data_IF_546905128219
#
_entry.id   IF_546905128219
#
_cell.length_a   1.000
_cell.length_b   1.000
_cell.length_c   1.000
_cell.angle_alpha   90.00
_cell.angle_beta   90.00
_cell.angle_gamma   90.00
#
_symmetry.space_group_name_H-M   'P 1'
#
loop_
_entity.id
_entity.type
_entity.pdbx_description
1 polymer ?
#
# COMPACT_ATOMS: atom_id res chain seq x y z
N UNK A 1 6.05 -36.30 -0.27
CA UNK A 1 6.54 -34.89 0.15
C UNK A 1 6.21 -33.71 -0.86
N UNK A 2 5.60 -32.64 -0.51
CA UNK A 2 4.93 -31.10 -1.48
C UNK A 2 6.55 -30.61 -1.43
N UNK A 3 6.51 -30.77 -2.52
CA UNK A 3 8.74 -29.43 -2.95
C UNK A 3 8.01 -28.37 -3.42
N UNK A 4 7.90 -27.30 -3.02
CA UNK A 4 8.07 -25.92 -3.85
C UNK A 4 9.19 -25.19 -3.97
N UNK A 5 9.44 -24.68 -5.22
CA UNK A 5 10.73 -23.41 -4.89
C UNK A 5 10.19 -22.48 -5.73
N UNK A 6 11.43 -21.41 -5.90
CA UNK A 6 11.27 -20.54 -6.59
C UNK A 6 12.75 -19.91 -7.28
N UNK A 7 13.01 -19.22 -8.33
CA UNK A 7 13.92 -19.53 -8.87
C UNK A 7 14.20 -17.57 -9.26
N UNK A 8 12.76 -17.24 -8.98
CA UNK A 8 12.58 -15.37 -9.77
C UNK A 8 12.59 -14.75 -8.07
N UNK A 9 13.39 -14.00 -7.69
CA UNK A 9 13.19 -13.26 -6.63
C UNK A 9 12.84 -11.48 -7.05
N UNK A 10 11.88 -10.83 -6.31
CA UNK A 10 11.91 -9.64 -6.37
C UNK A 10 12.55 -8.77 -6.92
N UNK A 11 12.82 -8.12 -8.62
CA UNK A 11 13.59 -7.24 -8.93
C UNK A 11 12.85 -5.85 -8.83
N UNK A 12 13.72 -4.60 -8.27
CA UNK A 12 13.00 -3.57 -8.17
C UNK A 12 14.01 -2.71 -9.61
N UNK A 13 13.26 -2.09 -10.03
CA UNK A 13 13.51 -1.37 -11.41
C UNK A 13 14.19 0.28 -11.22
N UNK A 14 13.94 0.73 -10.24
CA UNK A 14 13.82 1.74 -9.78
C UNK A 14 14.31 2.49 -8.25
N UNK A 15 14.48 3.27 -8.56
CA UNK A 15 14.86 4.02 -6.32
C UNK A 15 13.10 4.35 -5.97
N UNK A 16 13.30 3.40 -5.10
CA UNK A 16 12.04 4.02 -4.30
C UNK A 16 11.87 5.67 -4.21
N UNK A 17 11.10 6.42 -4.64
CA UNK A 17 11.00 7.89 -4.75
C UNK A 17 10.78 8.04 -2.71
N UNK A 18 9.92 7.50 -2.13
CA UNK A 18 9.77 8.09 -0.79
C UNK A 18 10.51 8.21 0.09
N UNK A 19 11.63 7.05 -0.13
CA UNK A 19 12.88 7.13 0.54
C UNK A 19 13.91 8.55 0.86
N UNK A 20 13.62 9.33 -0.56
CA UNK A 20 13.80 10.77 0.00
C UNK A 20 12.87 11.86 0.67
N UNK A 21 11.87 11.59 1.07
CA UNK A 21 10.96 12.24 1.36
C UNK A 21 10.89 11.99 2.95
N UNK A 22 11.42 12.77 4.28
CA UNK A 22 11.22 12.58 5.11
C UNK A 22 11.16 11.03 6.07
N UNK A 23 12.54 10.00 5.42
CA UNK A 23 12.58 8.80 5.09
C UNK A 23 12.56 8.37 6.53
N UNK A 24 12.03 7.63 7.20
CA UNK A 24 12.31 7.27 8.91
C UNK A 24 13.89 5.90 8.63
N UNK A 25 15.28 6.41 9.17
CA UNK A 25 15.78 5.58 9.56
C UNK A 25 15.50 3.95 9.72
N UNK A 26 16.09 3.08 8.75
CA UNK A 26 15.70 1.57 9.42
C UNK A 26 16.90 0.96 9.20
N UNK A 27 17.31 -0.26 9.74
CA UNK A 27 18.11 -0.84 9.39
C UNK A 27 17.91 -2.04 9.17
N UNK A 28 18.78 -3.04 8.22
CA UNK A 28 17.87 -4.57 7.78
C UNK A 28 18.78 -5.24 8.62
N UNK A 29 18.54 -6.46 8.73
CA UNK A 29 18.66 -7.45 9.58
C UNK A 29 18.45 -8.83 8.82
N UNK A 30 19.72 -9.53 8.35
CA UNK A 30 19.75 -10.63 7.44
C UNK A 30 19.66 -11.39 8.30
N UNK A 31 19.18 -13.17 8.08
CA UNK A 31 19.01 -14.25 8.73
C UNK A 31 20.38 -15.41 8.47
N UNK A 32 21.01 -15.26 9.16
CA UNK A 32 22.50 -15.94 9.06
C UNK A 32 22.59 -17.24 9.49
N UNK A 33 21.29 -17.89 10.56
CA UNK A 33 21.80 -18.82 11.23
C UNK A 33 20.51 -19.72 11.00
N UNK A 34 20.30 -20.90 11.02
CA UNK A 34 19.06 -21.79 11.52
C UNK A 34 18.73 -21.56 12.38
N UNK A 35 17.16 -21.11 12.32
CA UNK A 35 15.88 -21.08 13.25
C UNK A 35 15.04 -21.90 13.12
N UNK A 36 14.26 -21.80 14.11
CA UNK A 36 12.86 -22.87 14.22
C UNK A 36 11.37 -21.38 14.33
N UNK A 37 10.61 -21.86 14.57
CA UNK A 37 9.23 -20.86 14.59
C UNK A 37 8.10 -21.49 14.34
N UNK A 38 7.25 -21.27 15.30
CA UNK A 38 5.36 -21.81 15.32
C UNK A 38 5.27 -21.09 14.04
N UNK A 39 5.16 -19.94 13.77
CA UNK A 39 4.50 -19.02 12.33
C UNK A 39 6.04 -18.65 11.83
N UNK A 40 5.65 -18.66 10.38
CA UNK A 40 7.06 -18.34 9.58
C UNK A 40 5.84 -17.06 8.19
N UNK A 41 6.29 -16.00 8.49
CA UNK A 41 5.44 -14.80 7.41
C UNK A 41 6.56 -15.01 6.34
N UNK A 42 5.76 -15.36 5.07
CA UNK A 42 6.67 -14.90 4.07
C UNK A 42 6.55 -13.57 3.46
N UNK A 43 7.04 -12.47 3.80
CA UNK A 43 6.20 -11.19 3.28
C UNK A 43 6.88 -10.12 4.02
N UNK A 44 7.22 -8.76 4.49
CA UNK A 44 7.20 -7.80 5.46
C UNK A 44 6.19 -6.74 4.98
N UNK A 45 5.58 -6.82 3.92
CA UNK A 45 4.39 -5.72 3.49
C UNK A 45 3.32 -5.35 4.42
N UNK A 46 2.53 -4.71 4.26
CA UNK A 46 1.05 -4.33 4.79
C UNK A 46 0.36 -6.18 5.44
N UNK A 47 0.30 -6.75 4.24
CA UNK A 47 -0.59 -8.22 5.06
C UNK A 47 0.40 -8.89 6.13
N UNK A 48 1.88 -9.11 5.98
CA UNK A 48 2.83 -9.68 6.73
C UNK A 48 2.85 -9.20 8.12
N UNK A 49 3.16 -7.60 8.27
CA UNK A 49 3.25 -7.05 9.60
C UNK A 49 2.36 -6.92 10.10
N UNK A 50 0.79 -6.83 9.25
CA UNK A 50 -0.40 -7.02 10.14
C UNK A 50 -0.69 -8.02 10.64
N UNK A 51 -0.53 -9.67 10.26
CA UNK A 51 -0.76 -10.60 10.14
C UNK A 51 0.19 -11.00 11.72
N UNK A 52 1.88 -10.36 11.63
CA UNK A 52 2.42 -10.49 12.45
C UNK A 52 1.88 -9.62 13.89
N UNK A 53 1.50 -9.01 13.83
CA UNK A 53 0.78 -7.44 14.84
C UNK A 53 -0.34 -8.49 15.27
N UNK A 54 -1.15 -8.90 14.00
CA UNK A 54 -2.63 -9.37 15.49
C UNK A 54 -1.61 -11.08 15.83
N UNK A 55 -0.84 -11.44 15.39
CA UNK A 55 -0.27 -13.12 16.29
C UNK A 55 0.57 -12.39 18.14
N UNK A 56 1.11 -11.17 17.84
CA UNK A 56 1.50 -10.80 19.03
C UNK A 56 -0.15 -10.59 20.10
N UNK A 57 -1.07 -10.46 19.38
CA UNK A 57 -2.01 -10.29 20.86
C UNK A 57 -2.78 -12.00 20.58
N UNK A 58 -2.80 -12.58 19.55
CA UNK A 58 -3.60 -14.24 19.69
C UNK A 58 -2.73 -14.97 20.49
N UNK A 59 -1.69 -15.11 19.96
CA UNK A 59 -0.63 -16.28 20.27
C UNK A 59 0.96 -15.82 20.40
N UNK A 60 0.46 -15.11 22.29
CA UNK A 60 1.83 -14.05 22.92
C UNK A 60 3.00 -15.10 22.97
N UNK A 61 2.70 -16.19 23.11
CA UNK A 61 3.85 -17.14 23.47
C UNK A 61 4.42 -17.90 22.43
N UNK A 62 4.11 -17.48 20.86
CA UNK A 62 4.37 -18.50 19.89
C UNK A 62 5.58 -17.52 19.18
N UNK A 63 6.47 -18.69 18.90
CA UNK A 63 7.73 -17.55 17.90
C UNK A 63 7.21 -17.66 17.00
N UNK A 64 7.24 -16.22 16.31
CA UNK A 64 7.44 -15.14 14.94
C UNK A 64 7.96 -15.03 14.27
N UNK A 65 8.40 -15.46 13.10
CA UNK A 65 9.59 -15.37 12.36
C UNK A 65 8.92 -14.57 11.06
N UNK A 66 9.57 -13.20 10.67
CA UNK A 66 9.07 -12.64 9.42
C UNK A 66 10.34 -12.43 8.25
N UNK A 67 9.87 -12.76 7.31
CA UNK A 67 11.53 -12.69 6.07
C UNK A 67 11.01 -12.32 4.93
N UNK A 68 11.51 -11.02 4.39
CA UNK A 68 11.07 -10.10 3.06
C UNK A 68 12.61 -10.60 2.44
N UNK A 69 12.18 -10.83 1.02
CA UNK A 69 12.94 -11.21 0.05
C UNK A 69 14.10 -9.42 -0.54
N UNK A 70 14.22 -8.60 -0.60
CA UNK A 70 13.99 -7.21 0.12
C UNK A 70 14.36 -6.82 1.43
N UNK A 71 14.98 -5.31 1.13
CA UNK A 71 15.07 -4.24 2.85
C UNK A 71 13.06 -4.18 3.03
N UNK A 72 12.65 -4.24 3.94
CA UNK A 72 11.05 -3.71 4.42
C UNK A 72 11.31 -2.32 3.86
N UNK A 73 9.93 -2.05 3.33
CA UNK A 73 9.99 -0.59 2.77
C UNK A 73 10.15 -0.24 1.25
N UNK A 74 11.46 -1.34 0.66
CA UNK A 74 11.94 -1.09 -0.61
C UNK A 74 10.47 -1.96 -1.67
N UNK A 75 10.06 -2.75 -1.30
CA UNK A 75 9.26 -3.12 -2.09
C UNK A 75 7.55 -2.34 -2.53
N UNK A 76 6.98 -3.30 -3.24
CA UNK A 76 5.45 -2.01 -3.41
C UNK A 76 5.08 -1.92 -2.50
N UNK A 77 4.36 -2.22 -1.14
CA UNK A 77 4.22 -1.91 -0.09
C UNK A 77 4.63 -0.69 0.13
N UNK A 78 6.30 0.02 -0.02
CA UNK A 78 6.65 1.03 0.23
C UNK A 78 6.80 1.90 -0.32
N UNK A 79 6.45 1.32 -2.02
CA UNK A 79 6.37 1.72 -3.13
C UNK A 79 4.82 1.93 -3.92
N UNK A 80 4.20 2.12 -3.50
CA UNK A 80 2.45 2.80 -3.96
C UNK A 80 2.28 4.42 -3.83
N UNK A 81 1.44 4.57 -4.17
CA UNK A 81 0.67 6.25 -4.10
C UNK A 81 0.63 6.69 -2.91
N UNK A 82 0.55 6.11 -1.40
CA UNK A 82 0.13 6.39 -0.37
C UNK A 82 -1.28 6.38 -0.06
N UNK A 83 -2.50 5.78 -0.78
CA UNK A 83 -3.97 5.92 -0.54
C UNK A 83 -4.65 4.60 0.10
N UNK A 84 -4.88 4.92 1.10
CA UNK A 84 -6.10 3.69 2.05
C UNK A 84 -7.21 4.57 1.65
N UNK A 85 -8.04 3.73 0.73
CA UNK A 85 -9.01 4.42 0.10
C UNK A 85 -10.06 3.41 0.88
N UNK A 86 -11.58 4.29 1.16
CA UNK A 86 -12.61 3.64 2.11
C UNK A 86 -13.51 3.32 0.82
N UNK A 87 -13.93 4.21 0.06
CA UNK A 87 -14.85 4.00 -0.89
C UNK A 87 -14.47 2.84 -1.96
N UNK A 88 -15.77 2.28 -2.85
CA UNK A 88 -15.38 1.22 -3.95
C UNK A 88 -14.58 2.27 -4.76
N UNK A 89 -14.03 1.93 -5.72
CA UNK A 89 -13.63 2.29 -6.92
C UNK A 89 -13.48 1.13 -7.80
N UNK A 90 -14.73 1.19 -8.96
CA UNK A 90 -15.19 0.56 -9.43
C UNK A 90 -14.79 1.15 -11.05
N UNK A 91 -13.45 0.55 -11.56
CA UNK A 91 -13.07 0.84 -12.55
C UNK A 91 -13.82 0.24 -13.73
N UNK A 92 -15.10 0.67 -14.35
CA UNK A 92 -15.77 -0.08 -15.44
C UNK A 92 -15.22 1.07 -17.05
N UNK A 93 -14.84 0.33 -18.03
CA UNK A 93 -14.24 0.87 -18.89
C UNK A 93 -15.53 1.31 -19.42
N UNK A 94 -16.84 0.87 -19.21
CA UNK A 94 -18.14 1.31 -19.80
C UNK A 94 -19.20 2.22 -19.08
N UNK A 95 -18.28 2.74 -18.00
CA UNK A 95 -18.53 3.81 -17.04
C UNK A 95 -19.68 3.82 -16.26
N UNK A 96 -19.88 1.97 -16.31
CA UNK A 96 -21.44 1.82 -15.09
C UNK A 96 -20.91 1.54 -14.17
N UNK A 97 -21.42 2.02 -12.97
CA UNK A 97 -20.96 1.65 -11.74
C UNK A 97 -21.79 0.44 -11.67
N UNK A 98 -22.32 -0.79 -11.74
CA UNK A 98 -23.24 -1.59 -11.95
C UNK A 98 -22.61 -2.79 -11.01
N UNK A 99 -21.73 -2.51 -10.12
CA UNK A 99 -22.09 -3.57 -8.61
C UNK A 99 -22.87 -3.42 -8.07
N UNK A 100 -24.15 -4.42 -6.95
CA UNK A 100 -25.05 -4.34 -6.32
C UNK A 100 -24.93 -3.23 -5.72
N UNK A 101 -25.76 -2.26 -4.98
CA UNK A 101 -25.41 -1.27 -3.53
C UNK A 101 -25.16 -1.87 -2.18
N UNK A 102 -25.74 -3.46 -2.56
CA UNK A 102 -25.48 -3.99 -0.90
C UNK A 102 -24.04 -4.72 -1.23
N UNK A 103 -23.35 -4.74 -2.14
CA UNK A 103 -22.20 -5.44 -2.20
C UNK A 103 -21.04 -4.24 -1.59
N UNK A 104 -21.49 -2.94 -2.57
CA UNK A 104 -21.02 -1.79 -1.99
C UNK A 104 -20.66 -1.34 -0.33
N UNK A 105 -21.89 -1.38 -0.29
CA UNK A 105 -21.58 -1.37 1.37
C UNK A 105 -21.28 -2.42 2.16
N UNK A 106 -20.72 -3.53 1.47
CA UNK A 106 -20.00 -4.64 2.71
C UNK A 106 -18.96 -4.39 1.94
N UNK A 107 -18.83 -3.86 0.81
CA UNK A 107 -16.96 -3.42 0.62
C UNK A 107 -16.66 -2.24 1.48
N UNK A 108 -17.41 -1.22 0.99
CA UNK A 108 -17.12 -0.12 2.34
C UNK A 108 -16.95 -0.76 4.14
N UNK A 109 -18.10 -1.68 4.27
CA UNK A 109 -17.25 -1.86 5.27
C UNK A 109 -16.24 -2.61 6.16
N UNK A 110 -15.86 -3.48 5.26
CA UNK A 110 -14.98 -4.18 5.36
C UNK A 110 -13.46 -3.42 4.71
N UNK A 111 -13.49 -2.65 4.03
CA UNK A 111 -12.74 -1.32 4.08
C UNK A 111 -12.09 -0.19 5.22
N UNK A 112 -13.30 0.01 5.56
CA UNK A 112 -13.35 0.85 7.03
C UNK A 112 -12.71 -0.07 8.13
N UNK A 113 -13.19 -1.20 8.28
CA UNK A 113 -12.54 -2.04 9.14
C UNK A 113 -10.93 -2.57 9.15
N UNK A 114 -10.46 -2.69 7.88
CA UNK A 114 -9.18 -2.36 7.50
C UNK A 114 -8.53 -1.08 7.91
N UNK A 115 -9.41 -0.02 7.83
CA UNK A 115 -8.24 1.27 7.98
C UNK A 115 -8.72 1.55 9.43
N UNK A 116 -9.60 0.99 9.96
CA UNK A 116 -9.33 1.12 11.65
C UNK A 116 -8.53 0.13 12.17
N UNK A 117 -8.15 -1.02 11.15
CA UNK A 117 -6.97 -1.69 12.38
C UNK A 117 -5.77 -1.28 11.69
N UNK A 118 -5.65 -0.51 10.31
CA UNK A 118 -4.24 0.02 10.00
C UNK A 118 -3.71 1.43 11.01
N UNK A 119 -5.14 1.89 11.58
CA UNK A 119 -5.18 3.27 12.49
C UNK A 119 -4.51 2.49 13.84
N UNK A 120 -4.74 1.38 14.73
CA UNK A 120 -4.82 0.95 15.31
C UNK A 120 -3.04 0.19 15.20
N UNK A 121 -2.73 -0.14 14.46
CA UNK A 121 -1.12 -0.75 14.32
C UNK A 121 -0.40 0.72 14.30
N UNK A 122 -0.76 1.61 13.34
CA UNK A 122 -0.29 3.06 13.27
C UNK A 122 -0.07 3.75 14.65
N UNK A 123 -1.03 3.66 15.33
CA UNK A 123 -1.18 4.36 17.14
C UNK A 123 -0.24 3.56 17.72
N UNK A 124 -0.17 2.05 17.68
CA UNK A 124 0.79 1.26 18.71
C UNK A 124 2.21 1.29 18.72
N UNK A 125 2.27 1.06 17.12
CA UNK A 125 3.89 1.42 16.79
C UNK A 125 4.52 2.60 16.66
N UNK A 126 3.73 4.00 17.18
CA UNK A 126 4.12 5.19 16.81
C UNK A 126 4.70 5.57 15.43
N UNK A 127 3.54 5.51 15.00
CA UNK A 127 3.75 6.38 13.41
C UNK A 127 3.52 7.66 13.46
N UNK A 128 4.59 8.03 12.80
CA UNK A 128 3.74 9.97 13.15
C UNK A 128 3.02 10.21 12.33
N UNK A 129 2.08 11.28 13.42
CA UNK A 129 1.13 11.91 12.63
C UNK A 129 1.30 12.20 11.17
N UNK A 130 1.94 12.90 10.70
CA UNK A 130 2.35 13.34 9.36
C UNK A 130 2.49 12.22 8.01
N UNK A 131 2.27 11.35 8.76
CA UNK A 131 3.02 9.80 7.83
C UNK A 131 1.53 9.28 7.99
N UNK A 132 0.28 9.10 8.61
CA UNK A 132 -0.85 8.67 8.26
C UNK A 132 -1.88 9.66 8.67
N UNK A 133 -2.40 10.51 7.64
CA UNK A 133 -3.65 11.63 7.56
C UNK A 133 -4.84 11.56 7.17
N UNK A 134 -5.60 11.02 7.74
CA UNK A 134 -7.17 10.84 7.42
C UNK A 134 -7.51 12.04 6.70
N UNK A 135 -7.41 12.59 5.95
CA UNK A 135 -7.88 14.26 5.36
C UNK A 135 -8.33 14.06 4.22
N UNK A 136 -9.17 12.67 3.53
CA UNK A 136 -9.77 12.65 2.25
C UNK A 136 -9.04 12.34 1.14
N UNK A 137 -9.41 12.35 -0.22
CA UNK A 137 -8.91 12.74 -1.15
C UNK A 137 -10.03 13.25 -2.44
N UNK A 138 -9.75 13.45 -3.04
CA UNK A 138 -10.75 14.18 -4.52
C UNK A 138 -10.24 13.25 -5.72
N UNK A 139 -11.36 13.09 -6.63
CA UNK A 139 -11.34 12.68 -7.82
C UNK A 139 -11.20 14.07 -8.67
N UNK A 140 -10.22 14.16 -9.13
CA UNK A 140 -10.18 15.29 -10.13
C UNK A 140 -10.56 15.16 -11.61
N UNK A 141 -11.04 15.87 -12.15
CA UNK A 141 -11.54 15.84 -13.75
C UNK A 141 -10.72 17.05 -14.17
N UNK A 142 -10.02 17.23 -15.04
CA UNK A 142 -8.64 18.14 -16.14
C UNK A 142 -9.88 18.38 -16.84
N UNK A 143 -11.09 17.93 -17.41
CA UNK A 143 -11.57 17.97 -18.59
C UNK A 143 -12.82 18.30 -17.89
N UNK A 144 -13.87 19.47 -19.05
CA UNK A 144 -15.35 19.00 -19.17
C UNK A 144 -15.81 17.63 -18.97
N UNK A 145 -15.21 17.03 -19.86
CA UNK A 145 -15.87 15.59 -20.69
C UNK A 145 -14.80 14.56 -19.18
N UNK A 146 -14.33 14.49 -18.57
CA UNK A 146 -13.77 14.09 -17.10
C UNK A 146 -15.06 14.17 -16.34
N UNK A 147 -15.53 15.27 -16.40
CA UNK A 147 -16.69 15.31 -15.39
C UNK A 147 -17.56 14.66 -15.33
N UNK A 148 -18.19 14.29 -15.92
CA UNK A 148 -18.93 13.15 -16.29
C UNK A 148 -19.00 11.78 -15.19
N UNK A 149 -17.51 11.96 -15.04
CA UNK A 149 -17.33 10.93 -14.11
C UNK A 149 -17.93 11.01 -12.78
N UNK A 150 -17.41 12.25 -12.20
CA UNK A 150 -17.32 12.55 -10.82
C UNK A 150 -19.29 12.81 -10.61
N UNK A 151 -20.06 13.25 -11.92
CA UNK A 151 -21.51 13.23 -11.93
C UNK A 151 -21.94 11.85 -11.43
N UNK A 152 -21.51 10.62 -12.39
CA UNK A 152 -21.37 9.14 -12.33
C UNK A 152 -21.41 8.71 -10.98
N UNK A 153 -20.29 8.95 -9.82
CA UNK A 153 -19.85 8.73 -8.84
C UNK A 153 -20.67 9.09 -7.81
N UNK A 154 -20.50 10.61 -7.92
CA UNK A 154 -21.51 11.29 -7.23
C UNK A 154 -23.13 10.65 -6.71
N UNK A 155 -23.73 10.14 -7.92
CA UNK A 155 -25.21 9.43 -7.58
C UNK A 155 -24.86 8.36 -6.59
N UNK A 156 -23.79 7.71 -7.08
CA UNK A 156 -23.43 5.94 -6.68
C UNK A 156 -23.28 6.62 -4.78
N UNK A 157 -22.79 7.74 -5.05
CA UNK A 157 -22.58 8.44 -3.81
C UNK A 157 -23.50 8.47 -2.37
N UNK A 158 -24.62 9.33 -3.06
CA UNK A 158 -26.20 9.50 -2.93
C UNK A 158 -26.65 8.53 -2.45
N UNK A 159 -26.90 7.47 -3.01
CA UNK A 159 -27.38 5.92 -3.34
C UNK A 159 -26.88 5.36 -2.14
N UNK A 160 -25.20 5.64 -1.92
CA UNK A 160 -25.00 4.80 -0.33
C UNK A 160 -25.28 5.73 0.20
N UNK A 161 -25.68 7.27 0.95
CA UNK A 161 -25.97 7.82 2.05
C UNK A 161 -24.03 8.25 2.28
N UNK A 162 -23.30 8.47 1.40
CA UNK A 162 -21.44 8.72 1.58
C UNK A 162 -21.47 10.02 1.68
N UNK A 163 -20.80 10.49 2.61
CA UNK A 163 -20.44 12.13 2.68
C UNK A 163 -19.57 12.39 1.59
N UNK A 164 -20.09 13.61 0.83
CA UNK A 164 -18.79 14.27 -0.27
C UNK A 164 -19.19 15.33 -0.63
N UNK A 165 -18.16 16.44 -1.41
CA UNK A 165 -18.32 17.64 -1.73
C UNK A 165 -18.16 18.00 -3.33
N UNK A 166 -18.74 18.65 -3.91
CA UNK A 166 -18.36 19.01 -5.23
C UNK A 166 -17.12 20.24 -5.31
N UNK A 167 -16.39 20.55 -5.81
CA UNK A 167 -15.52 21.28 -5.71
C UNK A 167 -15.50 21.74 -7.58
N UNK A 168 -16.22 23.42 -7.88
CA UNK A 168 -15.85 23.89 -8.94
C UNK A 168 -14.24 23.96 -8.89
N UNK A 169 -13.81 24.92 -10.22
CA UNK A 169 -12.38 25.29 -10.64
C UNK A 169 -12.23 26.41 -10.31
N UNK A 170 -12.26 27.25 -9.76
CA UNK A 170 -12.56 27.92 -8.82
C UNK A 170 -11.54 27.27 -7.12
N UNK A 171 -12.69 26.75 -6.74
CA UNK A 171 -12.33 25.66 -5.57
C UNK A 171 -11.23 24.63 -5.58
N UNK A 172 -11.05 24.13 -6.94
CA UNK A 172 -9.94 22.92 -6.97
C UNK A 172 -8.39 24.51 -7.17
N UNK A 173 -8.71 25.59 -8.05
CA UNK A 173 -7.02 26.00 -7.80
C UNK A 173 -6.61 26.44 -6.22
N UNK A 174 -8.33 27.08 -5.78
CA UNK A 174 -7.35 27.73 -4.04
C UNK A 174 -7.06 26.12 -3.38
N UNK A 175 -7.75 25.22 -3.58
CA UNK A 175 -6.85 23.79 -2.88
C UNK A 175 -5.92 23.48 -3.56
N UNK A 176 -5.54 23.45 -4.79
CA UNK A 176 -4.38 22.95 -5.19
C UNK A 176 -3.28 23.81 -5.79
N UNK A 177 -3.66 24.61 -5.82
CA UNK A 177 -2.54 25.97 -6.39
C UNK A 177 -2.44 25.80 -7.83
N UNK A 178 -3.20 24.81 -8.79
CA UNK A 178 -2.70 24.78 -9.77
C UNK A 178 -4.24 25.05 -11.03
N UNK A 179 -4.25 25.66 -11.99
CA UNK A 179 -5.66 25.42 -13.23
C UNK A 179 -5.87 24.27 -13.79
N UNK A 180 -4.78 23.40 -13.46
CA UNK A 180 -5.40 22.30 -14.08
C UNK A 180 -6.41 21.63 -14.26
N UNK A 181 -7.05 21.56 -13.41
CA UNK A 181 -8.32 21.01 -12.53
C UNK A 181 -9.60 21.25 -13.30
N UNK A 182 -10.86 21.45 -13.87
CA UNK A 182 -11.68 22.13 -14.15
C UNK A 182 -12.97 21.73 -13.01
N UNK A 183 -12.84 20.59 -12.10
CA UNK A 183 -13.90 20.39 -11.26
C UNK A 183 -12.97 19.12 -10.06
N UNK A 184 -13.66 18.99 -8.87
CA UNK A 184 -13.26 17.58 -8.02
C UNK A 184 -14.82 17.28 -7.40
N UNK A 185 -14.36 15.70 -6.72
CA UNK A 185 -15.47 15.39 -5.96
C UNK A 185 -14.38 14.92 -5.13
N UNK A 186 -14.50 15.23 -3.73
CA UNK A 186 -14.07 15.08 -2.37
C UNK A 186 -14.98 13.97 -2.01
N UNK A 187 -14.32 12.95 -0.91
CA UNK A 187 -14.79 11.92 -0.21
C UNK A 187 -13.88 12.19 1.17
N UNK A 188 -14.29 12.12 2.42
CA UNK A 188 -13.82 12.51 3.41
C UNK A 188 -12.40 11.40 4.16
N UNK A 189 -13.19 10.13 3.93
CA UNK A 189 -13.17 9.11 4.51
C UNK A 189 -11.26 8.31 4.17
N UNK A 190 -10.81 8.94 3.44
CA UNK A 190 -9.46 8.12 2.44
C UNK A 190 -7.95 8.86 3.77
N UNK A 191 -7.07 7.72 3.84
CA UNK A 191 -6.20 8.14 4.53
C UNK A 191 -4.84 8.59 3.50
N UNK A 192 -4.52 9.43 3.59
CA UNK A 192 -3.03 9.92 2.87
C UNK A 192 -1.70 9.31 3.55
N UNK A 193 -1.07 8.48 3.37
CA UNK A 193 0.22 8.12 4.44
C UNK A 193 1.31 8.17 3.77
N UNK A 194 2.65 7.78 4.11
CA UNK A 194 4.04 7.61 3.78
C UNK A 194 4.00 5.53 3.90
N UNK A 195 3.85 5.32 2.49
CA UNK A 195 3.55 4.03 2.81
C UNK A 195 5.06 3.12 3.05
N UNK A 196 6.52 4.09 2.67
CA UNK A 196 7.70 3.06 3.28
C UNK A 196 7.86 3.17 4.87
N UNK A 197 7.54 4.76 5.47
CA UNK A 197 7.53 4.95 7.22
C UNK A 197 7.01 4.24 7.60
N UNK A 198 5.50 3.80 6.97
CA UNK A 198 4.64 3.11 7.68
C UNK A 198 5.43 1.62 8.05
N UNK A 199 5.39 1.25 6.93
CA UNK A 199 6.23 -0.51 7.12
C UNK A 199 7.36 -0.40 7.99
N UNK A 200 8.22 0.47 7.93
CA UNK A 200 9.31 0.57 8.73
C UNK A 200 9.44 0.88 10.02
N UNK A 201 8.72 1.42 10.10
CA UNK A 201 7.94 2.35 11.26
C UNK A 201 7.44 0.56 12.33
N UNK A 202 6.79 0.30 11.83
CA UNK A 202 6.05 -1.34 11.93
C UNK A 202 6.74 -2.46 12.36
N UNK A 203 7.45 -2.61 11.60
CA UNK A 203 8.59 -3.36 11.66
C UNK A 203 10.09 -3.33 12.66
N UNK A 204 9.84 -2.25 12.69
CA UNK A 204 11.14 -2.06 13.79
C UNK A 204 10.43 -1.89 15.07
N UNK A 205 9.18 -1.44 15.36
CA UNK A 205 8.20 -1.49 16.42
C UNK A 205 8.91 -3.68 17.11
N UNK A 206 8.11 -4.42 15.67
CA UNK A 206 8.01 -5.65 15.75
C UNK A 206 8.78 -6.44 16.32
N UNK A 207 10.06 -6.11 15.60
CA UNK A 207 11.03 -6.34 16.41
C UNK A 207 11.77 -6.35 17.42
N UNK A 208 10.89 -5.85 18.72
CA UNK A 208 10.91 -6.30 20.47
C UNK A 208 10.45 -7.48 20.43
N UNK A 209 9.51 -7.81 20.14
CA UNK A 209 8.98 -9.45 19.99
C UNK A 209 9.14 -10.26 19.24
N UNK A 210 9.50 -9.99 17.52
CA UNK A 210 9.85 -10.96 17.22
C UNK A 210 10.71 -10.88 16.26
N UNK A 211 11.29 -12.13 15.47
CA UNK A 211 12.36 -12.21 14.35
C UNK A 211 12.19 -11.54 13.30
N UNK A 212 12.34 -10.39 12.68
CA UNK A 212 12.54 -10.03 11.14
C UNK A 212 13.64 -9.96 10.66
N UNK A 213 13.61 -10.18 9.24
CA UNK A 213 14.91 -10.57 8.47
C UNK A 213 14.20 -10.19 7.22
N UNK A 214 15.08 -9.04 6.74
CA UNK A 214 15.46 -8.22 5.46
C UNK A 214 16.42 -9.07 4.37
N UNK A 215 16.04 -8.99 2.84
CA UNK A 215 17.37 -9.46 2.26
C UNK A 215 17.26 -10.58 2.58
N UNK A 216 16.24 -11.40 2.64
CA UNK A 216 16.64 -13.25 3.01
C UNK A 216 15.14 -13.60 2.48
N UNK A 217 15.25 -13.82 1.09
CA UNK A 217 13.88 -14.37 0.43
C UNK A 217 13.89 -16.29 0.53
N UNK A 218 13.22 -16.76 0.30
CA UNK A 218 12.64 -18.10 0.54
C UNK A 218 12.92 -18.64 -1.04
N UNK A 219 13.99 -19.42 -1.38
CA UNK A 219 14.49 -20.19 -1.83
C UNK A 219 13.34 -21.57 -2.53
N UNK A 220 13.01 -21.88 -1.49
CA UNK A 220 12.39 -23.45 -1.46
C UNK A 220 11.97 -24.06 -0.23
N UNK A 221 10.77 -24.75 -0.19
CA UNK A 221 10.01 -24.78 0.74
C UNK A 221 10.04 -26.24 0.72
N UNK A 222 9.64 -27.40 1.80
CA UNK A 222 9.27 -29.07 1.36
C UNK A 222 8.56 -29.19 3.01
N UNK A 223 7.13 -30.06 3.06
CA UNK A 223 6.89 -30.11 4.17
C UNK A 223 7.31 -31.27 4.34
N UNK A 224 7.53 -31.56 5.73
CA UNK A 224 8.05 -33.51 6.01
C UNK A 224 7.70 -33.23 7.76
N UNK A 225 7.49 -34.33 7.92
CA UNK A 225 7.40 -34.51 9.85
C UNK A 225 6.25 -33.72 10.12
N UNK A 226 5.58 -33.19 9.93
CA UNK A 226 4.68 -32.08 10.38
C UNK A 226 4.92 -30.66 10.61
N UNK A 227 5.99 -30.26 9.55
CA UNK A 227 6.88 -29.35 9.70
C UNK A 227 7.44 -28.80 8.17
N UNK A 228 7.47 -27.26 8.20
CA UNK A 228 7.86 -26.80 6.70
C UNK A 228 9.54 -26.21 6.99
N UNK A 229 10.28 -27.17 6.62
CA UNK A 229 11.81 -26.75 6.15
C UNK A 229 12.27 -25.98 5.08
N UNK A 230 11.94 -24.14 5.29
CA UNK A 230 12.19 -23.37 4.44
C UNK A 230 13.69 -22.97 4.18
N UNK A 231 14.18 -23.33 2.66
CA UNK A 231 15.99 -22.65 2.50
C UNK A 231 15.74 -21.09 2.08
N UNK A 232 16.31 -20.60 2.61
CA UNK A 232 16.96 -18.92 2.07
C UNK A 232 18.82 -19.18 1.87
N UNK A 233 19.18 -17.64 1.59
CA UNK A 233 20.37 -18.22 0.69
C UNK A 233 21.37 -18.54 1.96
N UNK A 234 21.34 -18.14 3.13
CA UNK A 234 22.62 -18.35 4.30
C UNK A 234 22.18 -18.95 5.26
N UNK A 235 20.65 -19.73 5.26
CA UNK A 235 20.34 -20.35 6.65
C UNK A 235 19.02 -21.20 6.05
N UNK A 236 18.29 -22.04 7.17
CA UNK A 236 16.99 -22.69 6.77
C UNK A 236 16.05 -22.52 8.14
N UNK A 237 15.00 -21.88 7.93
CA UNK A 237 14.24 -22.08 8.85
C UNK A 237 12.84 -23.16 9.00
N UNK A 238 12.58 -23.92 10.18
CA UNK A 238 11.91 -24.54 10.45
C UNK A 238 10.26 -24.28 10.99
N UNK A 239 9.25 -24.23 10.26
CA UNK A 239 8.07 -24.01 10.41
C UNK A 239 6.80 -24.71 10.62
N UNK A 240 6.00 -24.36 12.50
CA UNK A 240 4.92 -25.65 12.18
C UNK A 240 4.34 -24.93 11.00
N UNK A 241 3.71 -23.66 10.98
CA UNK A 241 3.40 -22.63 9.95
C UNK A 241 3.83 -21.76 9.30
N UNK A 242 2.86 -21.48 7.70
CA UNK A 242 3.38 -20.64 6.83
C UNK A 242 2.46 -19.72 7.15
N UNK A 243 2.24 -18.29 6.60
CA UNK A 243 1.68 -17.50 6.18
C UNK A 243 2.31 -16.83 4.76
N UNK A 244 1.53 -16.77 3.37
CA UNK A 244 2.35 -16.53 2.18
C UNK A 244 1.64 -14.78 2.45
N UNK A 245 2.34 -13.77 2.20
CA UNK A 245 2.47 -12.34 2.35
C UNK A 245 2.79 -11.88 1.19
N UNK A 246 3.07 -12.40 0.47
CA UNK A 246 4.14 -11.93 -1.13
C UNK A 246 3.10 -11.39 -2.20
N UNK A 247 2.22 -11.24 -2.53
CA UNK A 247 1.46 -10.97 -3.57
C UNK A 247 1.15 -11.87 -4.57
N UNK A 248 1.69 -11.35 -5.55
CA UNK A 248 1.92 -12.17 -6.57
C UNK A 248 2.64 -13.35 -6.90
N UNK A 249 3.90 -13.02 -6.07
CA UNK A 249 5.10 -14.01 -6.26
C UNK A 249 4.68 -15.04 -5.84
N UNK A 250 3.68 -15.74 -4.93
CA UNK A 250 3.18 -16.40 -4.96
C UNK A 250 3.32 -17.78 -6.16
N UNK A 251 3.11 -17.38 -7.22
CA UNK A 251 3.25 -17.92 -8.49
C UNK A 251 4.55 -18.72 -8.89
N UNK A 252 5.18 -17.48 -8.16
CA UNK A 252 6.57 -18.67 -8.18
C UNK A 252 6.40 -19.57 -7.73
N UNK A 253 6.08 -20.14 -6.47
CA UNK A 253 5.92 -21.24 -6.04
C UNK A 253 4.84 -22.35 -6.37
N UNK A 254 4.43 -21.82 -7.71
CA UNK A 254 3.45 -23.02 -7.91
C UNK A 254 2.02 -22.74 -7.70
N UNK A 255 1.40 -21.70 -7.04
CA UNK A 255 0.76 -21.64 -6.07
C UNK A 255 -0.27 -20.69 -7.07
N UNK A 256 -1.65 -20.93 -7.36
CA UNK A 256 -2.38 -20.05 -8.52
C UNK A 256 -1.89 -19.86 -9.77
N UNK A 257 -1.32 -20.64 -10.02
CA UNK A 257 -0.23 -20.63 -11.60
C UNK A 257 -1.11 -19.89 -12.67
N UNK A 258 -0.78 -19.26 -13.39
CA UNK A 258 -1.63 -18.75 -14.62
C UNK A 258 -3.30 -18.03 -14.11
N UNK A 259 -3.55 -17.81 -12.57
CA UNK A 259 -4.58 -16.90 -12.34
C UNK A 259 -4.10 -15.53 -11.79
N UNK A 260 -2.86 -15.03 -11.94
CA UNK A 260 -2.68 -13.30 -11.59
C UNK A 260 -1.86 -13.01 -12.42
N UNK A 261 -2.43 -11.85 -12.96
CA UNK A 261 -1.67 -10.64 -13.59
C UNK A 261 -0.71 -9.59 -12.86
N UNK A 262 0.51 -9.40 -13.20
CA UNK A 262 1.07 -8.57 -12.65
C UNK A 262 0.71 -7.00 -13.32
N UNK A 263 0.44 -6.04 -12.93
CA UNK A 263 -0.10 -4.88 -13.07
C UNK A 263 1.41 -3.77 -12.39
N UNK A 264 1.86 -3.07 -13.26
CA UNK A 264 3.22 -2.31 -12.99
C UNK A 264 2.70 -0.97 -12.54
N UNK A 265 2.82 -0.01 -11.89
CA UNK A 265 2.41 1.66 -12.10
C UNK A 265 3.67 1.98 -11.74
N UNK A 266 3.84 3.23 -12.81
CA UNK A 266 5.39 4.53 -12.38
C UNK A 266 4.67 5.61 -12.06
N UNK A 267 5.33 5.83 -10.90
CA UNK A 267 5.65 7.19 -9.92
C UNK A 267 6.62 7.85 -10.35
N UNK A 268 6.54 9.46 -10.65
CA UNK A 268 7.74 10.29 -10.22
C UNK A 268 7.65 11.08 -9.02
N UNK A 269 8.63 11.93 -8.73
CA UNK A 269 8.75 12.92 -7.60
C UNK A 269 9.57 13.74 -8.14
N UNK A 270 8.84 14.79 -7.62
CA UNK A 270 9.57 16.35 -8.02
C UNK A 270 10.55 16.75 -7.11
N UNK A 271 11.75 17.45 -7.38
CA UNK A 271 12.50 18.06 -6.30
C UNK A 271 11.58 18.75 -5.79
N UNK A 272 12.11 18.70 -4.39
CA UNK A 272 11.55 20.02 -3.36
C UNK A 272 11.56 21.48 -3.73
N UNK A 273 10.10 22.33 -3.85
CA UNK A 273 9.91 23.14 -4.08
C UNK A 273 8.58 23.98 -2.90
N UNK A 274 8.72 25.41 -2.94
CA UNK A 274 8.33 25.86 -2.02
C UNK A 274 6.93 26.52 -2.01
N UNK A 275 5.75 26.64 -1.02
CA UNK A 275 5.02 27.50 -0.91
C UNK A 275 4.61 28.21 -2.04
N UNK A 276 5.61 28.96 -2.67
CA UNK A 276 5.35 30.70 -3.09
C UNK A 276 5.30 30.06 -4.81
N UNK A 277 5.89 28.50 -5.08
CA UNK A 277 6.25 28.24 -6.12
C UNK A 277 4.36 27.41 -6.80
N UNK A 278 3.95 26.73 -5.85
CA UNK A 278 2.86 26.02 -5.94
C UNK A 278 1.91 26.72 -4.68
N UNK A 279 1.13 26.95 -4.63
CA UNK A 279 -0.22 27.50 -3.36
C UNK A 279 -0.77 26.50 -3.31
N UNK A 280 -1.90 27.06 -2.32
CA UNK A 280 -2.97 25.84 -2.11
C UNK A 280 -2.53 25.43 -0.64
N UNK A 281 -3.77 24.03 -0.47
CA UNK A 281 -3.30 23.41 0.74
C UNK A 281 -1.92 22.69 1.12
N UNK A 282 -1.62 22.63 2.10
CA UNK A 282 -0.11 21.92 2.04
C UNK A 282 0.13 20.82 1.73
N UNK A 283 -0.83 19.62 1.96
CA UNK A 283 -0.75 18.36 1.78
C UNK A 283 -2.66 18.35 0.85
N UNK A 284 -2.79 17.55 -0.15
CA UNK A 284 -3.55 17.10 -0.94
C UNK A 284 -3.52 15.39 -1.27
N UNK A 285 -4.11 14.88 -1.54
CA UNK A 285 -4.46 13.80 -2.82
C UNK A 285 -5.09 14.04 -3.71
N UNK A 286 -5.19 13.89 -5.12
CA UNK A 286 -6.50 13.36 -6.18
C UNK A 286 -5.68 12.11 -7.13
N UNK A 287 -6.90 11.96 -6.95
CA UNK A 287 -6.93 10.58 -8.14
C UNK A 287 -7.80 11.07 -9.53
N UNK A 288 -7.71 10.74 -10.48
CA UNK A 288 -8.33 10.86 -11.69
C UNK A 288 -10.22 10.63 -11.35
N UNK A 289 -10.38 11.74 -12.33
CA UNK A 289 -12.34 11.14 -12.48
C UNK A 289 -12.97 9.89 -13.41
N UNK A 290 -11.76 9.97 -13.88
CA UNK A 290 -11.65 8.62 -15.37
C UNK A 290 -11.22 7.49 -14.76
N UNK A 291 -11.38 6.65 -15.37
CA UNK A 291 -11.21 4.88 -15.04
C UNK A 291 -9.44 5.07 -15.12
N UNK A 292 -8.76 5.44 -16.28
CA UNK A 292 -7.86 5.68 -16.12
C UNK A 292 -6.80 7.08 -16.74
N UNK A 293 -5.75 7.41 -15.49
CA UNK A 293 -5.84 8.59 -15.59
C UNK A 293 -4.33 8.96 -14.68
N UNK A 294 -3.86 10.26 -14.49
CA UNK A 294 -3.26 10.43 -13.30
C UNK A 294 -3.11 10.92 -12.05
N UNK A 295 -2.64 10.10 -10.86
CA UNK A 295 -2.67 10.31 -9.57
C UNK A 295 -2.03 10.98 -9.27
N UNK A 296 -2.29 12.03 -8.80
CA UNK A 296 -0.99 13.54 -8.06
C UNK A 296 -1.32 13.58 -6.82
N UNK A 297 -0.28 13.67 -5.70
CA UNK A 297 0.11 13.99 -4.27
C UNK A 297 0.48 15.26 -4.15
N UNK A 298 0.15 16.33 -3.23
CA UNK A 298 1.15 17.03 -2.55
C UNK A 298 1.60 16.86 -1.32
N UNK A 299 2.83 16.31 -0.90
CA UNK A 299 3.69 15.83 0.08
C UNK A 299 4.44 16.97 0.80
N UNK A 300 4.48 17.17 2.66
CA UNK A 300 5.24 18.09 2.52
C UNK A 300 6.21 16.97 2.94
N UNK A 301 7.82 17.99 2.59
CA UNK A 301 9.43 17.24 2.78
C UNK A 301 10.08 18.31 3.88
N UNK A 302 9.75 18.66 4.70
CA UNK A 302 10.61 19.37 5.65
C UNK A 302 9.88 20.58 5.46
N UNK A 303 10.63 21.47 5.05
CA UNK A 303 9.75 23.14 4.84
C UNK A 303 9.66 23.53 3.96
N UNK A 304 9.98 22.27 2.87
CA UNK A 304 9.04 22.17 0.89
C UNK A 304 7.78 21.06 0.68
N UNK A 305 7.80 20.91 -0.21
CA UNK A 305 6.81 20.28 -0.57
C UNK A 305 7.29 19.46 -2.03
N UNK A 306 6.75 18.23 -2.23
CA UNK A 306 7.27 17.67 -3.63
C UNK A 306 5.62 17.15 -4.15
N UNK A 307 5.74 16.94 -5.33
CA UNK A 307 4.51 16.19 -6.13
C UNK A 307 4.94 14.70 -6.52
N UNK A 308 4.42 13.77 -6.08
CA UNK A 308 4.11 12.97 -6.62
C UNK A 308 2.72 12.42 -7.61
N UNK A 309 4.04 12.12 -8.69
CA UNK A 309 2.70 11.97 -9.59
C UNK A 309 2.92 10.16 -10.63
N UNK A 310 2.12 9.61 -10.57
CA UNK A 310 1.59 8.09 -11.42
C UNK A 310 0.67 8.46 -12.14
N UNK A 311 1.36 7.93 -13.10
CA UNK A 311 0.15 8.00 -14.73
C UNK A 311 0.61 7.20 -15.34
N UNK A 312 1.73 6.07 -15.42
CA UNK A 312 1.82 5.34 -16.77
C UNK A 312 1.21 3.82 -15.89
N UNK A 313 1.42 2.63 -16.51
CA UNK A 313 0.84 1.59 -16.22
C UNK A 313 1.33 0.58 -17.53
N UNK A 314 2.24 -1.09 -17.13
CA UNK A 314 2.22 -1.85 -17.96
C UNK A 314 1.95 -3.43 -16.97
N UNK A 315 1.32 -3.94 -18.40
CA UNK A 315 0.80 -5.84 -17.87
C UNK A 315 2.29 -6.38 -18.08
N UNK A 316 2.46 -6.71 -17.31
CA UNK A 316 4.16 -8.02 -17.56
C UNK A 316 3.47 -9.17 -17.70
N UNK A 317 3.56 -9.86 -18.78
CA UNK A 317 3.06 -11.83 -18.94
C UNK A 317 3.98 -12.48 -18.30
#
# INVERSE_FOLDING_TARGET
MSSYSSNNNPIETGQNAWLSINSFPYKATILEQNTNCDWLILGGGFAGLSAAYRLAHLRPKDKVVVIDALKIGEGSAGQNSGFMIDLPHNISASGNYTDSLEKDKKTIELHRHAMRFAKEIAEDCNVAKEDFLQIGKINGAATESSSVWNDQYQKQLLDLNEDHQIFDRKEMIELTGSEFYESGLYTPGTVLFHPSNYVRVIATKLRESFEIFDNTPAISMNFQNNSWLVQTPKASISAANIIFAINGHIQNFGFYKNRLIHLFTFAAVTQKFSSEQLSGRDQWGITPANPVGTTVRKIKDGDGFRLLVRNQFIIIH
#
